data_IF_682949767598
#
_entry.id   IF_682949767598
#
_cell.length_a   1.000
_cell.length_b   1.000
_cell.length_c   1.000
_cell.angle_alpha   90.00
_cell.angle_beta   90.00
_cell.angle_gamma   90.00
#
_symmetry.space_group_name_H-M   'P 1'
#
loop_
_entity.id
_entity.type
_entity.pdbx_description
1 polymer ?
#
# COMPACT_ATOMS: atom_id res chain seq x y z
N UNK A 1 10.49 -4.48 3.76
CA UNK A 1 11.04 -2.89 3.96
C UNK A 1 11.94 -2.31 3.03
N UNK A 2 11.50 -0.81 2.48
CA UNK A 2 12.29 -0.61 1.10
C UNK A 2 12.82 0.98 1.68
N UNK A 3 11.85 1.58 2.60
CA UNK A 3 12.47 3.40 3.14
C UNK A 3 11.70 3.34 4.59
N UNK A 4 12.61 3.49 5.84
CA UNK A 4 11.78 4.32 6.77
C UNK A 4 12.03 5.35 6.47
N UNK A 5 10.64 6.39 7.04
CA UNK A 5 10.54 7.62 7.44
C UNK A 5 10.48 7.56 8.87
N UNK A 6 10.46 8.86 9.67
CA UNK A 6 10.43 9.36 11.14
C UNK A 6 9.00 8.89 11.29
N UNK A 7 7.74 8.84 10.85
CA UNK A 7 6.69 8.48 11.39
C UNK A 7 5.78 7.60 10.38
N UNK A 8 6.64 6.99 9.38
CA UNK A 8 5.60 6.06 8.14
C UNK A 8 7.25 5.20 7.53
N UNK A 9 6.62 4.39 6.83
CA UNK A 9 7.35 3.22 6.07
C UNK A 9 6.97 2.89 5.10
N UNK A 10 7.78 2.89 3.67
CA UNK A 10 7.64 2.29 2.45
C UNK A 10 7.49 0.42 2.47
N UNK A 11 7.03 0.01 2.05
CA UNK A 11 6.89 -1.43 1.63
C UNK A 11 6.20 -1.64 0.46
N UNK A 12 7.17 -3.00 0.16
CA UNK A 12 6.87 -3.63 -0.81
C UNK A 12 6.04 -4.64 -0.39
N UNK A 13 4.92 -4.63 -1.72
CA UNK A 13 3.83 -5.82 -1.08
C UNK A 13 4.03 -6.49 -2.21
N UNK A 14 3.81 -7.64 -2.05
CA UNK A 14 3.78 -8.53 -3.15
C UNK A 14 2.59 -9.96 -2.53
N UNK A 15 1.00 -9.39 -3.07
CA UNK A 15 0.24 -10.43 -2.94
C UNK A 15 0.26 -11.70 -3.90
N UNK A 16 0.11 -13.15 -3.27
CA UNK A 16 -0.33 -14.12 -3.14
C UNK A 16 -1.58 -14.34 -3.58
N UNK A 17 -2.42 -13.96 -3.37
CA UNK A 17 -3.83 -14.29 -3.61
C UNK A 17 -4.23 -12.94 -3.92
N UNK A 18 -5.28 -12.89 -5.27
CA UNK A 18 -5.85 -11.40 -5.80
C UNK A 18 -7.47 -11.12 -4.82
N UNK A 19 -7.27 -11.78 -3.55
CA UNK A 19 -8.41 -10.90 -2.47
C UNK A 19 -8.61 -9.58 -2.97
N UNK A 20 -9.84 -9.34 -2.95
CA UNK A 20 -10.35 -7.48 -2.57
C UNK A 20 -9.62 -6.81 -1.49
N UNK A 21 -9.39 -5.78 -1.67
CA UNK A 21 -8.76 -4.95 -0.83
C UNK A 21 -7.55 -6.10 0.52
N UNK A 22 -7.05 -6.79 -0.50
CA UNK A 22 -6.14 -8.02 0.70
C UNK A 22 -4.91 -6.97 1.52
N UNK A 23 -4.46 -6.16 0.48
CA UNK A 23 -2.87 -5.38 1.33
C UNK A 23 -3.56 -4.70 2.03
N UNK A 24 -4.92 -3.88 1.91
CA UNK A 24 -5.13 -2.66 2.57
C UNK A 24 -5.61 -3.54 4.12
N UNK A 25 -6.32 -4.56 4.31
CA UNK A 25 -6.87 -5.17 5.53
C UNK A 25 -5.64 -5.97 5.65
N UNK A 26 -4.67 -6.38 5.19
CA UNK A 26 -3.36 -7.43 5.99
C UNK A 26 -2.47 -6.15 6.85
N UNK A 27 -2.29 -5.13 6.21
CA UNK A 27 -1.76 -3.62 6.69
C UNK A 27 -2.07 -2.88 7.60
N UNK A 28 -3.61 -2.89 7.46
CA UNK A 28 -3.99 -2.59 8.77
C UNK A 28 -4.19 -3.73 10.19
N UNK A 29 -4.40 -4.96 9.90
CA UNK A 29 -4.40 -6.13 10.55
C UNK A 29 -2.87 -6.03 11.37
N UNK A 30 -2.17 -5.99 10.78
CA UNK A 30 -0.59 -6.11 11.04
C UNK A 30 -0.05 -4.66 12.22
N UNK A 31 -1.21 -3.81 12.19
CA UNK A 31 -0.84 -2.62 13.02
C UNK A 31 -0.37 -1.35 12.49
N UNK A 32 -0.67 -1.44 10.91
CA UNK A 32 0.31 -0.43 10.20
C UNK A 32 -0.46 0.02 8.95
N UNK A 33 -1.49 0.53 9.20
CA UNK A 33 -2.78 0.68 7.83
C UNK A 33 -1.81 1.74 6.86
N UNK A 34 -2.52 1.40 5.59
CA UNK A 34 -1.81 2.30 4.72
C UNK A 34 -2.25 4.03 4.83
N UNK A 35 -1.50 4.73 4.14
CA UNK A 35 -1.84 6.13 4.68
C UNK A 35 -2.96 6.50 3.13
N UNK A 36 -4.13 7.43 3.87
CA UNK A 36 -5.15 7.91 3.09
C UNK A 36 -5.95 6.45 2.60
N UNK A 37 -5.96 5.62 3.43
CA UNK A 37 -7.18 4.98 3.46
C UNK A 37 -8.52 5.28 3.67
N UNK A 38 -9.46 5.89 2.99
CA UNK A 38 -10.65 5.55 4.42
C UNK A 38 -11.41 4.68 4.73
N UNK A 39 -11.37 3.53 4.21
CA UNK A 39 -12.13 2.40 5.01
C UNK A 39 -11.27 1.66 6.49
N UNK A 40 -10.07 1.74 6.06
CA UNK A 40 -9.05 0.58 6.84
C UNK A 40 -7.82 1.74 7.41
N UNK A 41 -7.53 2.93 7.20
CA UNK A 41 -6.50 3.82 7.43
C UNK A 41 -6.88 4.34 8.77
N UNK A 42 -5.83 4.88 9.48
CA UNK A 42 -6.03 6.12 10.37
C UNK A 42 -6.23 7.44 10.46
N UNK A 43 -6.99 8.23 11.11
CA UNK A 43 -6.91 9.85 10.66
C UNK A 43 -5.86 10.50 11.24
N UNK A 44 -5.17 10.10 12.39
CA UNK A 44 -4.70 10.71 13.09
C UNK A 44 -2.65 10.76 12.27
N UNK A 45 -2.34 9.57 11.99
CA UNK A 45 -1.57 8.98 11.02
C UNK A 45 -1.89 9.90 9.45
N UNK A 46 -2.72 10.15 8.91
CA UNK A 46 -2.86 10.74 8.05
C UNK A 46 -3.22 12.25 8.17
N UNK A 47 -3.53 12.73 9.76
CA UNK A 47 -3.36 14.32 10.06
C UNK A 47 -1.69 14.32 10.14
N UNK A 48 -1.12 13.91 10.46
CA UNK A 48 1.06 13.61 10.75
C UNK A 48 1.05 13.79 9.11
N UNK A 49 0.46 13.12 7.93
CA UNK A 49 0.99 13.42 6.58
C UNK A 49 0.61 14.47 5.76
N UNK A 50 -0.72 15.03 6.65
CA UNK A 50 -1.43 16.44 5.44
C UNK A 50 -0.29 17.32 5.66
N UNK A 51 0.91 17.38 5.62
CA UNK A 51 2.10 18.42 5.79
C UNK A 51 2.41 17.73 3.95
N UNK A 52 2.49 16.40 3.76
CA UNK A 52 3.02 15.95 2.74
C UNK A 52 2.62 16.27 1.46
N UNK A 53 1.35 16.98 1.62
CA UNK A 53 0.24 16.90 -0.01
C UNK A 53 -0.38 16.13 -0.49
N UNK A 54 0.16 14.82 0.45
CA UNK A 54 -0.82 13.59 0.00
C UNK A 54 -2.23 13.47 0.30
N UNK A 55 -3.16 13.11 -0.37
CA UNK A 55 -4.79 13.28 -0.69
C UNK A 55 -5.63 11.96 -1.36
N UNK A 56 -4.72 10.90 -1.27
CA UNK A 56 -5.12 9.59 -2.02
C UNK A 56 -4.32 8.53 -1.07
N UNK A 57 -4.93 7.53 -1.41
CA UNK A 57 -4.60 6.04 -0.98
C UNK A 57 -3.05 5.88 -1.60
N UNK A 58 -2.57 5.77 -0.68
CA UNK A 58 -1.04 5.60 -0.65
C UNK A 58 -1.14 3.94 -0.88
N UNK A 59 -1.12 3.56 -2.29
CA UNK A 59 -0.94 2.26 -2.74
C UNK A 59 -0.85 2.07 -4.27
N UNK A 60 0.25 1.27 -4.72
CA UNK A 60 0.34 1.72 -5.84
C UNK A 60 1.13 0.00 -6.79
N UNK A 61 0.64 0.31 -7.70
CA UNK A 61 0.68 -1.18 -8.41
C UNK A 61 1.96 -0.78 -9.60
N UNK A 62 3.05 -1.15 -8.64
CA UNK A 62 4.87 -0.55 -8.99
C UNK A 62 5.41 -1.24 -10.43
N UNK A 63 4.94 -2.74 -10.44
CA UNK A 63 5.21 -3.77 -10.85
C UNK A 63 4.11 -5.01 -11.57
N UNK A 64 4.19 -5.15 -12.43
CA UNK A 64 3.42 -6.78 -13.18
C UNK A 64 4.28 -7.72 -13.79
N UNK A 65 4.31 -8.58 -13.67
CA UNK A 65 4.92 -9.78 -14.17
C UNK A 65 4.16 -10.62 -14.99
N UNK A 66 4.27 -10.96 -16.08
CA UNK A 66 3.46 -12.41 -16.46
C UNK A 66 3.88 -12.34 -17.57
N UNK A 67 4.02 -13.63 -17.88
CA UNK A 67 4.61 -14.23 -19.75
C UNK A 67 3.63 -13.99 -20.69
N UNK A 68 3.66 -13.58 -21.49
CA UNK A 68 3.04 -12.75 -22.85
C UNK A 68 2.10 -14.32 -23.54
N UNK A 69 0.75 -14.13 -23.59
CA UNK A 69 0.18 -15.13 -23.89
C UNK A 69 -0.22 -15.84 -24.96
N UNK A 70 0.53 -14.70 -25.99
CA UNK A 70 0.68 -15.24 -27.77
C UNK A 70 2.16 -15.66 -27.90
N UNK A 71 2.95 -15.32 -27.09
CA UNK A 71 4.17 -15.37 -27.17
C UNK A 71 5.20 -15.99 -26.32
N UNK A 72 4.77 -16.66 -25.47
CA UNK A 72 5.37 -17.34 -24.46
C UNK A 72 6.60 -16.75 -23.57
N UNK A 73 6.78 -15.54 -23.48
CA UNK A 73 7.87 -14.91 -23.28
C UNK A 73 7.38 -13.33 -22.26
#
# INVERSE_FOLDING_TARGET
MEERYEFATLVRCSPVTGRTHQIRVHTQYAGHPIAFDDRYGDREFDKQLSATGLNRLFLHAAALKFTHPGAGR
#
